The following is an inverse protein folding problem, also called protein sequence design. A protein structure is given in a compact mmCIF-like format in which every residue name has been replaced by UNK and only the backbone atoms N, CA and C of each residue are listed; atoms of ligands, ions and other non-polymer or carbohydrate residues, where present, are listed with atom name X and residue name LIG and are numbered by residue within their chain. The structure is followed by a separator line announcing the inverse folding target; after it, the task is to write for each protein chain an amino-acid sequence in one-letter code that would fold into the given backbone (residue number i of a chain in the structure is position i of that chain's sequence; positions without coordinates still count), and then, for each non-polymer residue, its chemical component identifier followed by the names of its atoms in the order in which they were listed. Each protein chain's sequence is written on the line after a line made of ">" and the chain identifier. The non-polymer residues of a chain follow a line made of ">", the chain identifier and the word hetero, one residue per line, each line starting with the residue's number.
data_IF_368567804146
#
_entry.id   IF_368567804146
#
_cell.length_a   1.000
_cell.length_b   1.000
_cell.length_c   1.000
_cell.angle_alpha   90.00
_cell.angle_beta   90.00
_cell.angle_gamma   90.00
#
_symmetry.space_group_name_H-M   'P 1'
#
loop_
_entity.id
_entity.type
_entity.pdbx_description
1 polymer ?
#
# COMPACT_ATOMS: atom_id res chain seq x y z
N UNK A 1 6.67 10.56 10.17
CA UNK A 1 7.06 9.42 9.04
C UNK A 1 5.59 8.94 8.75
N UNK A 2 4.38 9.30 8.95
CA UNK A 2 3.11 8.49 7.98
C UNK A 2 3.07 9.27 6.73
N UNK A 3 3.50 10.96 6.13
CA UNK A 3 3.53 11.34 5.27
C UNK A 3 5.00 10.84 4.46
N UNK A 4 6.19 10.54 4.85
CA UNK A 4 6.89 9.99 3.87
C UNK A 4 6.64 8.83 3.50
N UNK A 5 5.85 7.67 4.59
CA UNK A 5 5.55 6.58 4.07
C UNK A 5 4.90 6.69 2.62
N UNK A 6 3.49 7.70 3.01
CA UNK A 6 2.53 7.28 2.01
C UNK A 6 3.39 8.17 0.83
N UNK A 7 4.36 9.19 0.96
CA UNK A 7 5.08 9.60 -0.59
C UNK A 7 6.07 8.54 -1.16
N UNK A 8 6.58 7.61 -0.25
CA UNK A 8 7.53 6.54 -0.38
C UNK A 8 7.91 6.01 -2.21
N UNK A 9 6.36 5.76 -2.84
CA UNK A 9 6.80 5.71 -4.69
C UNK A 9 7.13 6.81 -5.05
N UNK A 10 6.16 7.72 -4.80
CA UNK A 10 6.54 9.31 -5.51
C UNK A 10 8.52 9.63 -5.06
N UNK A 11 8.84 9.20 -4.73
CA UNK A 11 10.35 10.21 -4.33
C UNK A 11 11.14 9.13 -4.66
N UNK A 12 12.42 9.38 -5.63
CA UNK A 12 13.40 8.65 -6.60
C UNK A 12 14.90 9.32 -5.84
N UNK A 13 15.38 7.89 -5.71
CA UNK A 13 16.58 8.44 -5.56
C UNK A 13 17.20 7.91 -4.08
N UNK A 14 18.26 8.53 -3.86
CA UNK A 14 18.90 8.35 -2.30
C UNK A 14 18.79 9.83 -1.88
N UNK A 15 18.69 10.97 -2.14
CA UNK A 15 19.22 11.91 -1.30
C UNK A 15 17.91 13.14 -0.72
N UNK A 16 17.21 12.14 -0.50
CA UNK A 16 15.68 12.41 0.45
C UNK A 16 15.77 13.02 2.04
N UNK A 17 17.23 12.44 2.21
CA UNK A 17 17.38 12.74 3.67
C UNK A 17 17.72 15.02 3.19
N UNK A 18 18.13 14.77 2.42
CA UNK A 18 18.75 16.02 2.36
C UNK A 18 17.64 17.19 2.01
N UNK A 19 16.48 16.48 1.38
CA UNK A 19 15.68 17.51 0.57
C UNK A 19 14.46 17.31 1.96
N UNK A 20 14.60 16.21 2.75
CA UNK A 20 12.99 16.49 3.61
C UNK A 20 13.12 16.29 5.00
N UNK A 21 12.95 16.69 6.03
CA UNK A 21 12.20 17.03 7.78
C UNK A 21 12.95 14.92 8.11
N UNK A 22 13.84 15.25 9.35
CA UNK A 22 14.11 13.69 9.12
C UNK A 22 13.05 12.36 9.71
N UNK A 23 11.74 13.46 10.04
CA UNK A 23 10.88 12.27 10.36
C UNK A 23 9.76 11.86 9.07
N UNK A 24 9.70 12.71 8.26
CA UNK A 24 9.82 12.42 6.73
C UNK A 24 10.22 11.48 5.70
N UNK A 25 11.78 11.71 6.10
CA UNK A 25 13.02 11.16 5.20
C UNK A 25 12.57 9.92 6.13
N UNK A 26 12.78 9.42 7.09
CA UNK A 26 12.19 8.01 7.69
C UNK A 26 11.20 7.01 7.47
N UNK A 27 10.21 7.88 7.42
CA UNK A 27 8.95 7.61 6.48
C UNK A 27 9.03 6.61 4.98
N UNK A 28 10.05 7.25 4.47
CA UNK A 28 10.21 7.21 3.11
C UNK A 28 11.04 6.24 3.23
N UNK A 29 12.39 5.65 3.59
CA UNK A 29 13.16 4.84 4.56
C UNK A 29 12.37 3.55 4.18
N UNK A 30 11.17 3.63 5.87
CA UNK A 30 10.35 2.63 6.19
C UNK A 30 9.78 1.93 4.58
N UNK A 31 9.04 2.89 4.36
CA UNK A 31 8.53 2.49 2.72
C UNK A 31 9.09 1.51 1.88
N UNK A 32 10.59 1.38 2.16
CA UNK A 32 11.27 0.99 1.00
C UNK A 32 11.42 -0.25 1.72
N UNK A 33 12.07 -0.41 2.95
CA UNK A 33 12.52 -1.56 3.91
C UNK A 33 10.78 -2.36 3.45
N UNK A 34 9.58 -1.82 3.71
CA UNK A 34 8.37 -2.53 3.61
C UNK A 34 8.14 -3.45 2.11
N UNK A 35 8.50 -2.31 1.24
CA UNK A 35 8.57 -3.24 -0.10
C UNK A 35 9.64 -4.34 -0.29
N UNK A 36 10.74 -4.37 -0.12
CA UNK A 36 12.04 -4.80 -0.12
C UNK A 36 11.64 -6.39 0.59
N UNK A 37 10.91 -5.81 2.37
CA UNK A 37 10.48 -7.23 2.75
C UNK A 37 9.36 -8.10 1.99
N UNK A 38 8.17 -7.33 1.55
CA UNK A 38 7.25 -7.73 0.75
C UNK A 38 7.58 -8.51 -0.35
N UNK A 39 8.42 -8.10 -0.93
CA UNK A 39 8.75 -8.52 -2.60
C UNK A 39 9.35 -9.89 -2.48
N UNK A 40 10.19 -10.30 -1.31
CA UNK A 40 10.97 -11.19 -1.19
C UNK A 40 10.37 -12.12 -0.01
N UNK A 41 9.03 -11.80 0.14
CA UNK A 41 8.43 -12.80 1.39
C UNK A 41 7.80 -13.88 0.75
N UNK A 42 8.23 -15.45 0.91
CA UNK A 42 8.15 -16.61 0.56
C UNK A 42 6.44 -16.15 0.16
N UNK A 43 5.68 -16.08 1.22
CA UNK A 43 3.99 -16.12 0.63
C UNK A 43 3.52 -15.13 -0.06
N UNK A 44 4.29 -14.37 -0.07
CA UNK A 44 3.75 -12.67 -1.27
C UNK A 44 4.11 -13.43 -2.76
N UNK A 45 5.32 -14.65 -2.43
CA UNK A 45 6.30 -14.74 -4.13
C UNK A 45 4.67 -15.55 -4.30
N UNK A 46 3.86 -16.90 -3.04
CA UNK A 46 3.22 -18.02 -3.68
C UNK A 46 1.66 -17.16 -4.19
N UNK A 47 1.67 -16.08 -3.62
CA UNK A 47 0.34 -14.82 -4.39
C UNK A 47 0.80 -14.62 -5.70
N UNK A 48 2.29 -14.27 -5.88
CA UNK A 48 2.44 -13.66 -7.13
C UNK A 48 2.71 -14.67 -8.30
N UNK A 49 3.09 -15.78 -8.29
CA UNK A 49 3.09 -16.65 -8.47
C UNK A 49 1.57 -17.71 -9.53
N UNK A 50 0.85 -17.25 -8.13
CA UNK A 50 -0.70 -18.04 -9.13
C UNK A 50 -1.04 -16.45 -10.10
N UNK A 51 -0.87 -15.41 -9.59
CA UNK A 51 -1.38 -13.97 -10.85
C UNK A 51 -0.66 -14.23 -12.11
N UNK A 52 0.78 -15.02 -11.79
CA UNK A 52 1.70 -14.51 -13.04
C UNK A 52 1.42 -14.82 -14.22
N UNK A 53 0.97 -15.65 -14.78
CA UNK A 53 0.31 -16.85 -15.91
C UNK A 53 -0.57 -15.24 -16.83
N UNK A 54 -1.18 -14.96 -16.13
CA UNK A 54 -2.44 -13.64 -16.45
C UNK A 54 -1.80 -12.00 -16.48
N UNK A 55 -1.19 -11.85 -15.54
CA UNK A 55 -0.74 -10.50 -15.28
C UNK A 55 0.80 -10.09 -15.26
N UNK A 56 1.71 -11.25 -15.67
CA UNK A 56 3.07 -11.11 -15.60
C UNK A 56 3.09 -10.10 -14.91
N UNK A 57 4.24 -9.04 -14.99
CA UNK A 57 5.11 -7.95 -14.42
C UNK A 57 3.77 -7.36 -13.43
N UNK A 58 2.45 -7.17 -13.97
CA UNK A 58 1.90 -6.33 -13.21
C UNK A 58 1.17 -7.62 -11.81
N UNK A 59 1.28 -8.50 -11.63
CA UNK A 59 1.25 -9.41 -10.46
C UNK A 59 1.58 -8.86 -9.18
N UNK A 60 2.41 -8.08 -8.76
CA UNK A 60 2.95 -7.40 -7.58
C UNK A 60 2.14 -6.71 -7.04
N UNK A 61 1.89 -5.49 -7.79
CA UNK A 61 0.82 -4.61 -7.79
C UNK A 61 -0.80 -5.22 -7.44
N UNK A 62 -1.11 -6.12 -8.23
CA UNK A 62 -2.38 -6.86 -8.11
C UNK A 62 -2.46 -7.41 -6.61
N UNK A 63 -1.30 -8.30 -6.04
CA UNK A 63 -1.26 -8.85 -4.92
C UNK A 63 -1.38 -7.67 -3.40
N UNK A 64 -0.94 -6.50 -3.89
CA UNK A 64 -0.34 -5.45 -3.05
C UNK A 64 -2.36 -4.92 -2.87
N UNK A 65 -2.24 -4.86 -3.59
CA UNK A 65 -3.98 -4.43 -3.84
C UNK A 65 -5.23 -5.38 -3.01
N UNK A 66 -5.12 -6.67 -3.52
CA UNK A 66 -5.66 -7.50 -2.65
C UNK A 66 -5.12 -8.09 -1.23
N UNK A 67 -4.01 -7.20 -0.77
CA UNK A 67 -3.80 -7.34 0.88
C UNK A 67 -4.07 -6.21 1.57
N UNK A 68 -4.25 -5.01 0.93
CA UNK A 68 -5.09 -3.85 1.11
C UNK A 68 -6.61 -3.99 1.24
N UNK A 69 -7.01 -4.80 0.24
CA UNK A 69 -8.19 -5.12 0.54
C UNK A 69 -8.82 -6.18 2.10
N UNK A 70 -7.72 -6.62 2.61
CA UNK A 70 -7.79 -8.13 3.86
C UNK A 70 -7.67 -6.78 4.77
N UNK A 71 -6.28 -6.35 4.57
CA UNK A 71 -5.94 -5.01 5.44
C UNK A 71 -7.46 -4.39 5.95
N UNK A 72 -7.82 -3.72 5.03
CA UNK A 72 -9.10 -2.66 5.00
C UNK A 72 -10.38 -3.71 5.31
N UNK A 73 -11.02 -4.73 5.09
CA UNK A 73 -11.81 -5.21 5.66
C UNK A 73 -11.79 -6.06 6.87
N UNK A 74 -10.69 -6.30 7.42
CA UNK A 74 -10.31 -6.81 9.07
C UNK A 74 -9.38 -5.78 9.81
N UNK A 75 -10.08 -4.64 9.46
CA UNK A 75 -9.17 -2.97 9.96
C UNK A 75 -9.04 -3.30 11.38
N UNK A 76 -10.20 -3.63 12.10
CA UNK A 76 -10.57 -3.51 13.37
C UNK A 76 -9.44 -4.56 14.24
N UNK A 77 -8.66 -5.51 13.91
CA UNK A 77 -8.11 -6.89 14.50
C UNK A 77 -6.58 -6.26 14.29
N UNK A 78 -6.09 -4.82 13.93
CA UNK A 78 -4.91 -4.37 13.60
C UNK A 78 -4.98 -2.92 14.35
N UNK A 79 -6.57 -2.55 14.26
CA UNK A 79 -6.37 -0.94 14.92
C UNK A 79 -7.24 -0.45 15.92
N UNK A 80 -7.30 0.50 16.76
CA UNK A 80 -8.13 0.77 17.60
C UNK A 80 -9.52 1.19 17.39
N UNK A 81 -8.29 2.42 16.09
CA UNK A 81 -9.64 3.33 15.49
C UNK A 81 -10.44 2.77 14.54
N UNK A 82 -11.98 3.31 14.01
CA UNK A 82 -12.47 2.43 12.96
C UNK A 82 -11.33 3.21 11.39
N UNK A 83 -11.58 2.48 10.65
CA UNK A 83 -10.62 2.46 8.90
C UNK A 83 -11.04 3.65 8.90
N UNK A 84 -12.12 4.58 8.65
CA UNK A 84 -13.07 5.70 8.47
C UNK A 84 -12.68 6.72 9.01
N UNK A 85 -12.31 6.65 10.49
CA UNK A 85 -11.60 7.78 11.35
C UNK A 85 -10.23 7.77 11.03
N UNK A 86 -9.29 6.66 10.60
CA UNK A 86 -8.01 6.54 10.39
C UNK A 86 -7.61 7.24 8.89
N UNK A 87 -8.82 6.71 7.75
CA UNK A 87 -8.36 7.39 6.67
C UNK A 87 -8.93 8.82 6.85
N UNK A 88 -9.89 9.73 7.44
CA UNK A 88 -9.73 11.54 7.89
C UNK A 88 -9.02 11.60 8.29
N UNK A 89 -8.51 11.26 9.14
CA UNK A 89 -6.90 11.78 9.89
C UNK A 89 -5.76 11.38 9.08
N UNK A 90 -5.59 10.36 8.02
CA UNK A 90 -4.35 10.35 7.26
C UNK A 90 -4.66 11.33 5.88
N UNK A 91 -6.00 11.22 5.81
CA UNK A 91 -5.50 12.56 4.72
C UNK A 91 -5.69 13.93 4.89
N UNK A 92 -6.53 14.56 6.14
CA UNK A 92 -5.87 15.59 6.82
C UNK A 92 -4.87 15.67 7.01
N UNK A 93 -3.13 14.50 7.34
CA UNK A 93 -2.40 14.83 7.93
C UNK A 93 -1.54 15.29 6.41
N UNK A 94 -1.87 14.40 5.36
CA UNK A 94 -1.39 14.29 4.24
C UNK A 94 -1.26 15.84 3.69
N UNK A 95 -2.82 16.19 3.69
CA UNK A 95 -2.99 17.64 2.97
C UNK A 95 -2.49 18.89 3.84
N UNK A 96 -1.94 18.59 5.15
CA UNK A 96 -1.37 19.24 5.96
C UNK A 96 -0.02 19.82 5.30
N UNK A 97 1.08 18.76 4.38
CA UNK A 97 2.03 18.49 4.02
C UNK A 97 1.79 18.63 2.62
N UNK A 98 0.48 19.19 1.87
CA UNK A 98 0.81 19.26 0.61
C UNK A 98 2.13 20.73 -0.01
N UNK A 99 2.45 21.30 0.66
CA UNK A 99 3.35 22.18 0.28
C UNK A 99 4.59 21.44 0.23
N UNK A 100 4.52 19.83 0.95
CA UNK A 100 6.27 19.21 0.56
C UNK A 100 6.01 17.62 0.06
N UNK A 101 4.88 17.46 -0.36
CA UNK A 101 4.53 16.29 -1.07
C UNK A 101 4.99 16.40 -2.53
N UNK A 102 5.46 15.27 -3.10
CA UNK A 102 5.33 15.08 -4.84
C UNK A 102 4.07 15.55 -5.22
N UNK A 103 4.65 16.40 -6.72
CA UNK A 103 2.91 16.81 -7.84
C UNK A 103 2.38 16.06 -7.93
N UNK A 104 2.67 14.88 -8.17
CA UNK A 104 1.89 13.14 -8.48
C UNK A 104 0.68 12.76 -7.39
N UNK A 105 0.94 13.13 -6.05
CA UNK A 105 0.20 13.07 -4.77
C UNK A 105 -0.50 14.30 -4.52
N UNK A 106 -0.34 15.26 -5.28
CA UNK A 106 -1.23 16.28 -4.79
C UNK A 106 -2.06 16.28 -5.67
N UNK A 107 -2.00 16.05 -7.27
CA UNK A 107 -3.09 15.53 -7.90
C UNK A 107 -3.72 14.39 -7.70
N UNK A 108 -3.19 13.44 -7.07
CA UNK A 108 -4.16 12.27 -6.99
C UNK A 108 -4.71 12.04 -5.27
N UNK A 109 -4.74 13.05 -4.60
CA UNK A 109 -5.14 13.19 -2.93
C UNK A 109 -6.05 13.88 -2.86
N UNK A 110 -7.14 15.02 -4.17
CA UNK A 110 -8.51 15.07 -4.36
C UNK A 110 -9.87 13.93 -4.57
N UNK A 111 -8.55 13.14 -5.41
CA UNK A 111 -9.54 11.88 -5.49
C UNK A 111 -9.55 10.72 -4.65
N UNK A 112 -8.40 10.47 -3.99
CA UNK A 112 -8.34 9.94 -2.73
C UNK A 112 -9.07 10.06 -1.54
N UNK A 113 -9.29 11.37 -1.55
CA UNK A 113 -10.53 11.80 -0.35
C UNK A 113 -11.67 11.56 -0.80
N UNK A 114 -12.32 11.90 -1.95
CA UNK A 114 -13.35 12.23 -2.51
C UNK A 114 -13.84 10.67 -2.58
N UNK A 115 -13.02 10.05 -2.96
CA UNK A 115 -13.87 8.32 -3.25
C UNK A 115 -13.37 7.84 -1.85
N UNK A 116 -12.64 8.34 -1.05
CA UNK A 116 -12.30 7.31 0.42
C UNK A 116 -11.69 6.18 -0.14
N UNK A 117 -10.31 6.18 -0.44
CA UNK A 117 -9.96 5.15 -1.05
C UNK A 117 -10.23 3.97 -0.21
N UNK A 118 -9.25 4.48 0.71
CA UNK A 118 -8.13 3.48 1.82
C UNK A 118 -9.70 2.24 2.49
N UNK A 119 -11.15 2.97 2.48
CA UNK A 119 -12.47 2.64 3.16
C UNK A 119 -12.82 1.48 1.99
N UNK A 120 -13.08 2.18 0.46
CA UNK A 120 -13.33 1.40 -0.06
C UNK A 120 -12.44 0.11 -0.54
N UNK A 121 -11.37 -0.42 -0.54
CA UNK A 121 -10.53 -0.86 -0.72
C UNK A 121 -11.01 -2.13 0.18
N UNK A 122 -11.67 -2.22 1.29
CA UNK A 122 -12.54 -3.11 2.14
C UNK A 122 -13.24 -3.90 1.50
N UNK A 123 -13.87 -3.59 0.26
CA UNK A 123 -15.07 -3.55 -0.40
C UNK A 123 -14.34 -4.42 -2.04
N UNK A 124 -14.93 -5.44 -2.93
CA UNK A 124 -13.77 -6.29 -3.80
C UNK A 124 -14.11 -5.10 -4.92
N UNK A 125 -15.75 -4.42 -5.20
CA UNK A 125 -15.81 -3.63 -6.16
C UNK A 125 -15.00 -2.16 -6.13
N UNK A 126 -14.46 -1.88 -4.74
CA UNK A 126 -13.45 -0.88 -4.57
C UNK A 126 -12.25 -1.60 -5.08
N UNK A 127 -11.84 -2.71 -5.06
CA UNK A 127 -10.21 -3.15 -5.72
C UNK A 127 -10.72 -3.08 -6.94
N UNK A 128 -11.64 -3.00 -7.50
CA UNK A 128 -12.09 -3.22 -8.87
C UNK A 128 -11.58 -2.04 -9.77
N UNK A 129 -12.29 -1.04 -9.24
CA UNK A 129 -12.30 0.61 -9.69
C UNK A 129 -11.05 1.01 -9.36
N UNK A 130 -9.91 0.28 -8.41
CA UNK A 130 -8.81 0.85 -8.46
C UNK A 130 -8.01 0.11 -9.37
N UNK A 131 -7.78 -1.09 -9.23
CA UNK A 131 -7.18 -1.75 -10.54
C UNK A 131 -7.76 -1.27 -12.33
N UNK A 132 -9.09 -1.45 -12.43
CA UNK A 132 -9.43 -0.71 -13.36
C UNK A 132 -8.88 0.64 -13.95
N UNK A 133 -8.41 1.37 -12.63
CA UNK A 133 -8.16 3.03 -12.81
C UNK A 133 -6.34 2.72 -13.06
N UNK A 134 -5.80 1.72 -12.55
CA UNK A 134 -4.57 1.53 -12.88
C UNK A 134 -4.33 1.00 -14.38
N UNK A 135 -4.86 -0.25 -14.53
CA UNK A 135 -5.06 -0.66 -16.32
C UNK A 135 -4.94 0.75 -16.76
N UNK A 136 -6.28 1.46 -16.88
CA UNK A 136 -5.94 2.61 -18.54
C UNK A 136 -5.23 3.60 -18.41
N UNK A 137 -4.29 3.56 -17.10
CA UNK A 137 -2.75 4.68 -17.10
C UNK A 137 -1.92 3.68 -17.58
N UNK A 138 -1.73 2.34 -17.56
CA UNK A 138 -1.11 1.72 -17.90
C UNK A 138 -0.63 1.54 -19.67
N UNK A 139 0.17 1.86 -19.86
CA UNK A 139 0.73 2.30 -21.77
C UNK A 139 0.57 0.64 -22.31
N UNK A 140 0.69 -0.36 -21.82
CA UNK A 140 0.70 -1.62 -22.50
C UNK A 140 -0.85 -2.37 -21.73
N UNK A 141 -1.13 -3.45 -22.53
CA UNK A 141 -2.52 -4.50 -21.99
C UNK A 141 -2.38 -5.12 -20.60
N UNK A 142 -2.86 -4.77 -19.43
CA UNK A 142 -2.23 -4.90 -18.30
C UNK A 142 -3.29 -6.66 -17.72
N UNK A 143 -4.61 -6.48 -18.14
CA UNK A 143 -5.49 -7.05 -17.97
C UNK A 143 -5.69 -6.80 -16.08
N UNK A 144 -5.31 -5.68 -15.72
CA UNK A 144 -5.80 -5.54 -14.27
C UNK A 144 -7.12 -5.38 -13.66
N UNK A 145 -7.98 -4.96 -14.79
CA UNK A 145 -9.64 -4.88 -14.51
C UNK A 145 -10.32 -6.19 -14.61
N UNK A 146 -9.62 -6.78 -14.44
CA UNK A 146 -10.07 -8.29 -14.37
C UNK A 146 -9.53 -8.97 -13.45
N UNK A 147 -9.10 -8.25 -12.33
CA UNK A 147 -8.03 -9.01 -11.33
C UNK A 147 -8.93 -9.59 -10.57
N UNK A 148 -10.09 -8.63 -10.36
CA UNK A 148 -10.91 -8.62 -8.67
C UNK A 148 -12.02 -9.89 -9.15
N UNK A 149 -11.98 -10.16 -9.91
CA UNK A 149 -12.86 -12.09 -10.14
C UNK A 149 -11.37 -13.09 -9.76
N UNK A 150 -10.42 -13.13 -10.05
CA UNK A 150 -9.43 -13.85 -9.56
C UNK A 150 -9.44 -13.73 -8.22
N UNK A 151 -9.24 -12.06 -7.30
CA UNK A 151 -9.71 -11.97 -5.96
C UNK A 151 -10.93 -12.81 -5.35
N UNK A 152 -11.78 -12.39 -5.67
CA UNK A 152 -13.06 -14.05 -5.54
C UNK A 152 -13.04 -15.24 -6.14
N UNK A 153 -12.39 -15.54 -7.37
CA UNK A 153 -11.83 -16.88 -7.10
C UNK A 153 -11.13 -17.98 -6.35
N UNK A 154 -9.96 -16.73 -5.78
CA UNK A 154 -9.29 -17.55 -4.78
C UNK A 154 -9.08 -16.98 -3.59
N UNK A 155 -10.19 -16.61 -2.84
CA UNK A 155 -10.57 -15.31 -1.79
C UNK A 155 -9.68 -15.88 -0.79
N UNK A 156 -10.16 -17.29 -0.37
CA UNK A 156 -9.48 -18.13 0.92
C UNK A 156 -8.07 -18.17 0.96
N UNK A 157 -8.02 -18.48 0.00
CA UNK A 157 -6.29 -18.61 -0.54
C UNK A 157 -5.43 -17.40 -0.34
N UNK A 158 -5.68 -16.19 -0.83
CA UNK A 158 -4.89 -14.85 -0.68
C UNK A 158 -5.40 -13.71 0.93
N UNK A 159 -6.51 -14.78 1.42
CA UNK A 159 -6.83 -14.39 3.03
C UNK A 159 -6.10 -15.13 3.59
N UNK A 160 -5.60 -15.93 3.83
CA UNK A 160 -4.67 -17.55 4.30
C UNK A 160 -3.52 -16.82 4.49
N UNK A 161 -3.18 -16.24 3.14
CA UNK A 161 -1.47 -15.77 2.99
C UNK A 161 -1.36 -14.48 3.19
N UNK A 162 -2.46 -13.53 3.29
CA UNK A 162 -2.30 -12.10 4.05
C UNK A 162 -2.40 -12.65 5.63
N UNK A 163 -3.05 -13.16 5.87
CA UNK A 163 -3.09 -13.48 7.06
C UNK A 163 -1.89 -13.82 8.22
N UNK A 164 -1.07 -14.91 7.46
CA UNK A 164 0.26 -15.03 7.67
C UNK A 164 1.41 -14.11 7.68
N UNK A 165 1.40 -13.79 6.23
CA UNK A 165 2.06 -12.17 6.32
C UNK A 165 2.23 -11.40 6.99
N UNK A 166 0.74 -10.55 7.53
CA UNK A 166 0.76 -9.11 7.65
C UNK A 166 1.16 -9.00 9.20
N UNK A 167 1.28 -9.83 9.86
CA UNK A 167 2.00 -10.08 11.42
C UNK A 167 3.42 -9.96 11.09
N UNK A 168 4.03 -10.77 10.34
CA UNK A 168 5.52 -10.73 10.23
C UNK A 168 6.06 -9.43 9.60
N UNK A 169 5.12 -8.64 8.81
CA UNK A 169 5.10 -7.66 8.15
C UNK A 169 5.26 -6.33 9.59
N UNK A 170 4.05 -6.39 10.36
CA UNK A 170 4.25 -5.64 11.57
C UNK A 170 5.66 -5.33 12.28
N UNK A 171 6.07 -6.81 12.74
CA UNK A 171 6.65 -6.93 13.71
C UNK A 171 8.07 -6.44 13.01
N UNK A 172 8.38 -6.39 11.25
CA UNK A 172 9.51 -5.52 11.03
C UNK A 172 9.61 -4.84 11.37
N UNK A 173 8.46 -3.96 11.01
CA UNK A 173 8.10 -2.32 10.93
C UNK A 173 8.39 -2.01 12.49
N UNK A 174 7.89 -2.56 13.43
CA UNK A 174 8.13 -2.38 15.01
C UNK A 174 10.07 -2.22 15.22
N UNK A 175 10.22 -3.37 14.48
CA UNK A 175 12.01 -3.94 14.42
C UNK A 175 12.88 -2.35 14.15
N UNK A 176 12.37 -2.44 12.53
CA UNK A 176 13.09 -1.24 12.15
C UNK A 176 12.97 0.15 12.66
N UNK A 177 11.51 0.57 13.32
CA UNK A 177 11.40 1.57 14.01
C UNK A 177 12.36 1.77 15.31
N UNK A 178 12.00 0.78 16.05
CA UNK A 178 12.99 0.51 17.14
C UNK A 178 14.46 0.67 16.89
N UNK A 179 15.23 0.29 15.88
CA UNK A 179 16.26 0.36 15.60
C UNK A 179 16.94 1.57 15.55
N UNK A 180 16.17 2.38 14.43
CA UNK A 180 16.24 3.31 14.13
C UNK A 180 16.18 4.49 15.45
N UNK A 181 15.50 4.59 16.94
CA UNK A 181 15.58 5.21 17.19
C UNK A 181 16.73 5.34 18.30
N UNK A 182 17.07 3.72 18.65
CA UNK A 182 18.49 3.83 19.55
C UNK A 182 19.60 4.34 18.65
N UNK A 183 19.59 5.22 17.45
CA UNK A 183 20.87 4.99 16.80
C UNK A 183 21.61 6.81 17.12
N UNK A 184 19.44 7.71 17.61
CA UNK A 184 19.95 8.85 17.33
C UNK A 184 19.84 9.66 18.87
#
# INVERSE_FOLDING_TARGET
>A
MMVGNFIGDFVRGKNFHEIFSPSIALGIELHREIDEFTDTHPIVLESKIRLRPKYRHYSPVIVDMFYDHFLAKNWNNYHSLSLDQYAQDAYRIIKAFENVVPEQVKQLLPYMIKGNWLVNYGQVEGINHALSGMAQRTPYKSNMEEASKDLVAHYELFQNEFTIFFPELQKFCKDFIYQKHKIQ
#
